data_IF_434588919122
#
_entry.id   IF_434588919122
#
_cell.length_a   1.000
_cell.length_b   1.000
_cell.length_c   1.000
_cell.angle_alpha   90.00
_cell.angle_beta   90.00
_cell.angle_gamma   90.00
#
_symmetry.space_group_name_H-M   'P 1'
#
loop_
_entity.id
_entity.type
_entity.pdbx_description
1 polymer ?
2 branched ?
3 non-polymer ?
4 non-polymer ?
5 non-polymer ?
6 water ?
#
# COMPACT_ATOMS: atom_id res chain seq x y z
N UNK A 1 6.19 -13.90 24.37
CA UNK A 1 5.54 -13.41 23.12
C UNK A 1 4.84 -14.56 22.41
N UNK A 2 3.53 -14.39 22.18
CA UNK A 2 2.72 -15.33 21.41
C UNK A 2 2.48 -14.71 20.03
N UNK A 3 2.08 -15.52 19.04
CA UNK A 3 1.67 -15.02 17.74
C UNK A 3 0.38 -14.21 17.91
N UNK A 4 0.27 -13.11 17.17
CA UNK A 4 -0.93 -12.29 17.27
C UNK A 4 -2.09 -12.99 16.56
N UNK A 5 -3.30 -12.87 17.12
CA UNK A 5 -4.50 -13.33 16.45
C UNK A 5 -5.41 -12.14 16.20
N UNK A 6 -6.11 -12.17 15.08
CA UNK A 6 -7.01 -11.09 14.70
C UNK A 6 -8.36 -11.33 15.36
N UNK A 7 -8.46 -10.99 16.64
CA UNK A 7 -9.66 -11.31 17.42
C UNK A 7 -10.58 -10.09 17.60
N UNK A 8 -10.26 -8.93 17.02
CA UNK A 8 -11.12 -7.77 17.17
C UNK A 8 -11.78 -7.39 15.84
N UNK A 9 -12.84 -6.59 15.91
CA UNK A 9 -13.38 -5.95 14.71
C UNK A 9 -12.83 -4.54 14.54
N UNK A 10 -13.20 -3.87 13.43
CA UNK A 10 -12.83 -2.48 13.19
C UNK A 10 -13.59 -1.57 14.16
N UNK A 11 -12.94 -0.50 14.63
CA UNK A 11 -13.70 0.55 15.30
C UNK A 11 -14.60 1.27 14.28
N UNK A 12 -15.64 1.93 14.78
CA UNK A 12 -16.46 2.80 13.94
C UNK A 12 -15.60 3.96 13.49
N UNK A 13 -15.66 4.22 12.18
CA UNK A 13 -14.93 5.32 11.59
C UNK A 13 -15.90 6.48 11.39
N UNK A 14 -15.76 7.52 12.20
CA UNK A 14 -16.59 8.70 12.04
C UNK A 14 -15.78 9.81 11.40
N UNK A 15 -14.45 9.65 11.41
CA UNK A 15 -13.51 10.50 10.71
C UNK A 15 -12.09 9.95 10.87
N UNK A 16 -11.11 10.79 10.50
CA UNK A 16 -9.72 10.43 10.43
C UNK A 16 -8.91 11.55 11.08
N UNK A 17 -8.00 11.16 11.98
CA UNK A 17 -7.13 12.09 12.65
C UNK A 17 -5.71 11.92 12.11
N UNK A 18 -4.91 12.99 12.21
CA UNK A 18 -3.50 12.90 11.83
C UNK A 18 -2.76 11.88 12.70
N UNK A 19 -1.97 11.02 12.06
CA UNK A 19 -1.18 10.00 12.74
C UNK A 19 0.33 10.28 12.61
N UNK A 20 0.79 10.49 11.38
CA UNK A 20 2.20 10.67 11.10
C UNK A 20 2.42 11.45 9.81
N UNK A 21 3.54 12.19 9.78
CA UNK A 21 3.93 12.98 8.61
C UNK A 21 5.42 13.20 8.68
N UNK A 22 6.14 12.92 7.59
CA UNK A 22 7.58 13.01 7.75
C UNK A 22 8.17 14.31 7.23
N UNK A 23 7.53 14.94 6.23
CA UNK A 23 8.02 16.19 5.65
C UNK A 23 9.40 15.97 5.01
N UNK A 24 9.58 14.81 4.37
CA UNK A 24 10.90 14.33 3.98
C UNK A 24 11.51 15.24 2.92
N UNK A 25 10.65 15.73 2.01
CA UNK A 25 11.19 16.44 0.86
C UNK A 25 11.56 17.85 1.31
N UNK A 26 10.68 18.49 2.08
CA UNK A 26 10.97 19.78 2.70
C UNK A 26 12.31 19.69 3.41
N UNK A 27 12.46 18.67 4.27
CA UNK A 27 13.65 18.60 5.12
C UNK A 27 14.86 18.24 4.27
N UNK A 28 14.64 17.34 3.28
CA UNK A 28 15.70 16.83 2.44
C UNK A 28 16.31 17.90 1.54
N UNK A 29 15.64 19.06 1.43
CA UNK A 29 16.21 20.17 0.67
C UNK A 29 17.57 20.54 1.25
N UNK A 30 17.75 20.30 2.56
CA UNK A 30 18.98 20.67 3.25
C UNK A 30 19.33 19.67 4.36
N UNK A 31 19.33 18.38 4.04
CA UNK A 31 19.88 17.37 4.95
C UNK A 31 19.87 16.00 4.29
N UNK A 32 20.53 15.02 4.94
CA UNK A 32 20.92 13.81 4.23
C UNK A 32 19.76 12.81 4.13
N UNK A 33 18.76 13.11 3.30
CA UNK A 33 17.53 12.33 3.20
C UNK A 33 17.57 11.47 1.94
N UNK A 34 17.36 10.16 2.12
CA UNK A 34 17.36 9.21 1.01
C UNK A 34 16.21 9.51 0.06
N UNK A 35 16.45 9.34 -1.25
CA UNK A 35 15.36 9.33 -2.21
C UNK A 35 14.58 8.02 -2.00
N UNK A 36 13.24 8.11 -1.97
CA UNK A 36 12.46 6.90 -1.79
C UNK A 36 11.26 6.89 -2.74
N UNK A 37 10.51 5.78 -2.68
CA UNK A 37 9.15 5.73 -3.19
C UNK A 37 8.50 4.46 -2.65
N UNK A 38 7.22 4.29 -3.01
CA UNK A 38 6.47 3.13 -2.56
C UNK A 38 6.61 3.01 -1.04
N UNK A 39 6.25 4.05 -0.24
CA UNK A 39 6.32 3.98 1.22
C UNK A 39 5.15 3.18 1.77
N UNK A 40 5.25 2.86 3.08
CA UNK A 40 4.14 2.37 3.88
C UNK A 40 4.44 2.52 5.36
N UNK A 41 3.55 1.98 6.18
CA UNK A 41 3.69 1.98 7.62
C UNK A 41 3.41 0.57 8.13
N UNK A 42 4.15 0.16 9.16
CA UNK A 42 3.96 -1.16 9.75
C UNK A 42 4.29 -1.10 11.24
N UNK A 43 3.49 -1.82 12.03
CA UNK A 43 3.67 -1.81 13.47
C UNK A 43 4.27 -3.12 13.97
N UNK A 44 5.09 -2.95 15.01
CA UNK A 44 5.60 -4.03 15.83
C UNK A 44 4.81 -3.94 17.13
N UNK A 45 4.85 -4.95 18.01
CA UNK A 45 4.19 -4.83 19.31
C UNK A 45 4.63 -3.61 20.13
N UNK A 46 5.79 -3.03 19.84
CA UNK A 46 6.28 -1.99 20.73
C UNK A 46 6.57 -0.69 19.97
N UNK A 47 6.39 -0.70 18.66
CA UNK A 47 6.81 0.43 17.84
C UNK A 47 6.06 0.45 16.50
N UNK A 48 5.72 1.64 16.00
CA UNK A 48 5.29 1.74 14.60
C UNK A 48 6.34 2.52 13.81
N UNK A 49 6.67 2.01 12.61
CA UNK A 49 7.71 2.62 11.78
C UNK A 49 7.23 2.89 10.36
N UNK A 50 7.93 3.82 9.70
CA UNK A 50 7.79 4.10 8.28
C UNK A 50 8.71 3.16 7.50
N UNK A 51 8.19 2.71 6.35
CA UNK A 51 8.87 1.81 5.43
C UNK A 51 8.82 2.46 4.05
N UNK A 52 9.81 2.16 3.22
CA UNK A 52 9.79 2.56 1.83
C UNK A 52 10.96 1.89 1.12
N UNK A 53 10.97 2.03 -0.21
CA UNK A 53 12.06 1.60 -1.07
C UNK A 53 13.02 2.76 -1.32
N UNK A 54 14.21 2.66 -0.70
CA UNK A 54 15.31 3.57 -0.95
C UNK A 54 15.74 3.46 -2.41
N UNK A 55 16.35 4.53 -2.91
CA UNK A 55 16.92 4.52 -4.25
C UNK A 55 18.43 4.58 -4.13
N UNK A 56 18.91 4.48 -2.90
CA UNK A 56 20.33 4.40 -2.63
C UNK A 56 21.05 5.68 -3.03
N UNK A 57 20.49 6.84 -2.62
CA UNK A 57 21.07 8.14 -2.88
C UNK A 57 20.25 9.16 -2.10
N UNK A 58 20.85 10.32 -1.81
CA UNK A 58 20.14 11.42 -1.17
C UNK A 58 19.44 12.22 -2.26
N UNK A 59 18.46 13.05 -1.88
CA UNK A 59 17.74 13.87 -2.83
C UNK A 59 18.70 14.85 -3.51
N UNK A 60 19.55 15.51 -2.69
CA UNK A 60 20.47 16.53 -3.19
C UNK A 60 21.68 15.87 -3.85
N UNK A 61 21.88 14.57 -3.59
CA UNK A 61 22.97 13.86 -4.26
C UNK A 61 22.76 13.90 -5.76
N UNK A 62 23.85 13.97 -6.50
CA UNK A 62 23.81 13.87 -7.95
C UNK A 62 23.21 12.53 -8.41
N UNK A 63 23.39 11.44 -7.64
CA UNK A 63 22.86 10.13 -8.03
C UNK A 63 21.33 10.07 -7.99
N UNK A 64 20.66 11.16 -7.59
CA UNK A 64 19.21 11.18 -7.60
C UNK A 64 18.67 11.37 -9.02
N UNK A 65 19.57 11.80 -9.92
CA UNK A 65 19.29 11.92 -11.34
C UNK A 65 18.89 10.56 -11.89
N UNK A 66 17.62 10.38 -12.24
CA UNK A 66 17.19 9.11 -12.83
C UNK A 66 16.31 8.26 -11.92
N UNK A 67 15.97 8.78 -10.74
CA UNK A 67 15.26 8.02 -9.70
C UNK A 67 13.78 7.87 -10.00
N UNK A 68 13.33 8.35 -11.19
CA UNK A 68 11.99 8.02 -11.68
C UNK A 68 11.86 6.51 -11.94
N UNK A 69 12.98 5.89 -12.33
CA UNK A 69 13.02 4.46 -12.61
C UNK A 69 12.69 3.65 -11.35
N UNK A 70 12.01 2.52 -11.54
CA UNK A 70 11.52 1.72 -10.43
C UNK A 70 12.56 0.73 -9.92
N UNK A 71 13.38 0.17 -10.82
CA UNK A 71 14.10 -1.06 -10.51
C UNK A 71 15.58 -0.87 -10.81
N UNK A 72 16.39 -0.95 -9.76
CA UNK A 72 17.84 -0.82 -9.86
C UNK A 72 18.48 -1.66 -8.77
N UNK A 73 19.79 -1.89 -8.90
CA UNK A 73 20.52 -2.62 -7.89
C UNK A 73 20.73 -1.76 -6.65
N UNK A 74 20.24 -0.51 -6.67
CA UNK A 74 20.57 0.45 -5.63
C UNK A 74 19.41 0.59 -4.65
N UNK A 75 18.33 -0.18 -4.86
CA UNK A 75 17.16 -0.05 -4.01
C UNK A 75 17.23 -1.07 -2.87
N UNK A 76 16.52 -0.73 -1.78
CA UNK A 76 16.37 -1.54 -0.58
C UNK A 76 15.07 -1.16 0.12
N UNK A 77 14.51 -2.12 0.87
CA UNK A 77 13.44 -1.79 1.79
C UNK A 77 14.07 -1.21 3.05
N UNK A 78 13.73 0.04 3.38
CA UNK A 78 14.30 0.67 4.56
C UNK A 78 13.16 0.93 5.56
N UNK A 79 13.51 1.00 6.84
CA UNK A 79 12.55 1.46 7.82
C UNK A 79 13.22 2.46 8.75
N UNK A 80 12.38 3.34 9.32
CA UNK A 80 12.88 4.44 10.11
C UNK A 80 11.81 4.88 11.09
N UNK A 81 12.12 5.65 12.15
CA UNK A 81 11.11 6.03 13.14
C UNK A 81 10.01 6.91 12.56
N UNK A 82 8.81 6.77 13.14
CA UNK A 82 7.58 7.33 12.67
C UNK A 82 7.71 8.85 12.65
N UNK A 83 7.46 9.44 11.47
CA UNK A 83 7.35 10.89 11.25
C UNK A 83 8.73 11.54 11.19
N UNK A 84 9.81 10.75 11.33
CA UNK A 84 11.14 11.23 10.99
C UNK A 84 11.32 11.07 9.48
N UNK A 85 12.31 11.73 8.83
CA UNK A 85 12.55 11.51 7.40
C UNK A 85 13.43 10.28 7.25
N UNK A 86 13.39 9.60 6.07
CA UNK A 86 14.33 8.51 5.78
C UNK A 86 15.74 9.04 5.52
N UNK A 87 16.52 9.20 6.59
CA UNK A 87 17.86 9.76 6.45
C UNK A 87 18.86 8.61 6.34
N UNK A 88 20.03 8.94 5.82
CA UNK A 88 21.13 8.01 5.67
C UNK A 88 21.53 7.48 7.05
N UNK A 89 21.32 8.27 8.11
CA UNK A 89 21.88 7.96 9.42
C UNK A 89 20.86 7.29 10.35
N UNK A 90 19.57 7.32 10.01
CA UNK A 90 18.55 6.84 10.93
C UNK A 90 17.72 5.75 10.27
N UNK A 91 18.06 5.40 9.03
CA UNK A 91 17.33 4.39 8.28
C UNK A 91 17.95 3.02 8.49
N UNK A 92 17.09 2.02 8.64
CA UNK A 92 17.52 0.63 8.81
C UNK A 92 17.10 -0.14 7.57
N UNK A 93 18.05 -0.87 7.00
CA UNK A 93 17.78 -1.67 5.82
C UNK A 93 17.19 -3.01 6.24
N UNK A 94 16.00 -3.34 5.72
CA UNK A 94 15.30 -4.58 6.00
C UNK A 94 15.78 -5.69 5.06
N UNK A 95 15.95 -5.34 3.77
CA UNK A 95 16.42 -6.26 2.74
C UNK A 95 16.59 -5.49 1.43
N UNK A 96 17.27 -6.13 0.47
CA UNK A 96 17.66 -5.49 -0.78
C UNK A 96 16.67 -5.88 -1.87
N UNK A 97 16.21 -4.88 -2.63
CA UNK A 97 15.25 -5.12 -3.70
C UNK A 97 14.42 -3.89 -4.06
N UNK A 98 13.50 -4.09 -5.00
CA UNK A 98 12.75 -3.00 -5.62
C UNK A 98 11.27 -3.32 -5.59
N UNK A 99 10.89 -4.33 -4.80
CA UNK A 99 9.50 -4.61 -4.46
C UNK A 99 9.46 -5.36 -3.14
N UNK A 100 8.51 -4.98 -2.24
CA UNK A 100 8.58 -5.47 -0.87
C UNK A 100 7.22 -5.54 -0.19
N UNK A 101 7.24 -6.29 0.92
CA UNK A 101 6.22 -6.30 1.95
C UNK A 101 6.92 -6.63 3.25
N UNK A 102 6.23 -6.42 4.38
CA UNK A 102 6.78 -6.65 5.70
C UNK A 102 5.62 -6.71 6.68
N UNK A 103 5.69 -7.61 7.67
CA UNK A 103 4.76 -7.60 8.79
C UNK A 103 5.34 -8.31 10.00
N UNK A 104 4.77 -8.01 11.15
CA UNK A 104 5.13 -8.63 12.42
C UNK A 104 4.04 -9.62 12.79
N UNK A 105 4.42 -10.82 13.25
CA UNK A 105 3.45 -11.86 13.54
C UNK A 105 3.14 -11.93 15.04
N UNK A 106 3.69 -11.00 15.81
CA UNK A 106 3.49 -10.94 17.25
C UNK A 106 4.75 -11.37 17.98
N UNK A 107 5.55 -12.21 17.31
CA UNK A 107 6.82 -12.68 17.85
C UNK A 107 7.99 -11.97 17.16
N UNK A 108 7.96 -11.88 15.83
CA UNK A 108 9.01 -11.17 15.11
C UNK A 108 8.51 -10.71 13.73
N UNK A 109 9.39 -10.06 12.97
CA UNK A 109 9.01 -9.44 11.70
C UNK A 109 9.46 -10.31 10.53
N UNK A 110 8.52 -10.54 9.60
CA UNK A 110 8.83 -11.05 8.27
C UNK A 110 8.95 -9.87 7.31
N UNK A 111 9.97 -9.93 6.45
CA UNK A 111 10.22 -8.92 5.43
C UNK A 111 10.59 -9.63 4.15
N UNK A 112 10.07 -9.12 3.04
CA UNK A 112 10.21 -9.79 1.76
C UNK A 112 10.67 -8.75 0.76
N UNK A 113 11.78 -9.03 0.07
CA UNK A 113 12.22 -8.14 -1.00
C UNK A 113 12.42 -8.96 -2.25
N UNK A 114 12.02 -8.38 -3.39
CA UNK A 114 12.22 -8.98 -4.70
C UNK A 114 13.31 -8.17 -5.40
N UNK A 115 14.25 -8.84 -6.04
CA UNK A 115 15.31 -8.15 -6.76
C UNK A 115 15.61 -8.91 -8.05
N UNK A 116 16.42 -8.32 -8.93
CA UNK A 116 16.84 -9.03 -10.13
C UNK A 116 16.34 -8.36 -11.40
N UNK A 117 16.76 -8.84 -12.59
CA UNK A 117 16.27 -8.28 -13.85
C UNK A 117 14.85 -8.77 -14.10
N UNK A 118 14.20 -8.13 -15.07
CA UNK A 118 12.79 -8.32 -15.38
C UNK A 118 12.42 -9.79 -15.59
N UNK A 119 13.32 -10.56 -16.22
CA UNK A 119 12.99 -11.93 -16.58
C UNK A 119 13.60 -12.96 -15.63
N UNK A 120 14.16 -12.51 -14.51
CA UNK A 120 14.88 -13.42 -13.63
C UNK A 120 14.87 -12.89 -12.20
N UNK A 121 13.76 -12.28 -11.78
CA UNK A 121 13.63 -11.77 -10.42
C UNK A 121 13.46 -12.90 -9.42
N UNK A 122 13.80 -12.63 -8.14
CA UNK A 122 13.57 -13.56 -7.05
C UNK A 122 13.22 -12.83 -5.75
N UNK A 123 12.38 -13.48 -4.96
CA UNK A 123 11.93 -13.00 -3.66
C UNK A 123 12.78 -13.66 -2.56
N UNK A 124 13.30 -12.85 -1.63
CA UNK A 124 13.95 -13.42 -0.46
C UNK A 124 13.11 -13.06 0.77
N UNK A 125 12.73 -14.09 1.51
CA UNK A 125 11.90 -13.94 2.70
C UNK A 125 12.83 -13.94 3.91
N UNK A 126 12.85 -12.80 4.60
CA UNK A 126 13.59 -12.63 5.85
C UNK A 126 12.61 -12.81 6.99
N UNK A 127 13.09 -13.49 8.03
CA UNK A 127 12.34 -13.65 9.26
C UNK A 127 13.31 -13.48 10.42
N UNK A 128 12.91 -12.65 11.40
CA UNK A 128 13.81 -12.35 12.51
C UNK A 128 15.16 -11.85 11.99
N UNK A 129 15.14 -11.05 10.91
CA UNK A 129 16.28 -10.36 10.34
C UNK A 129 17.33 -11.32 9.77
N UNK A 130 16.90 -12.54 9.40
CA UNK A 130 17.72 -13.48 8.67
C UNK A 130 16.94 -14.01 7.47
N UNK A 131 17.60 -14.26 6.32
CA UNK A 131 16.93 -14.78 5.15
C UNK A 131 16.63 -16.25 5.44
N UNK A 132 15.43 -16.70 5.06
CA UNK A 132 14.97 -18.03 5.41
C UNK A 132 14.54 -18.80 4.13
N UNK A 133 13.74 -18.17 3.26
CA UNK A 133 13.20 -18.81 2.07
C UNK A 133 13.47 -17.91 0.86
N UNK A 134 13.61 -18.52 -0.32
CA UNK A 134 13.66 -17.79 -1.58
C UNK A 134 12.64 -18.37 -2.57
N UNK A 135 12.07 -17.49 -3.42
CA UNK A 135 11.14 -17.88 -4.46
C UNK A 135 11.57 -17.25 -5.79
N UNK A 136 11.79 -18.12 -6.78
CA UNK A 136 12.19 -17.66 -8.10
C UNK A 136 10.96 -17.23 -8.88
N UNK A 137 11.17 -16.31 -9.82
CA UNK A 137 10.16 -15.88 -10.78
C UNK A 137 9.48 -17.13 -11.39
N UNK A 138 8.15 -17.07 -11.55
CA UNK A 138 7.45 -18.17 -12.22
C UNK A 138 7.00 -17.81 -13.63
N UNK A 139 6.95 -16.52 -13.97
CA UNK A 139 6.39 -16.09 -15.25
C UNK A 139 7.42 -15.26 -16.03
N UNK A 140 8.59 -15.02 -15.40
CA UNK A 140 9.74 -14.32 -15.98
C UNK A 140 9.34 -12.93 -16.47
N UNK A 141 8.45 -12.27 -15.71
CA UNK A 141 8.01 -10.92 -16.04
C UNK A 141 7.72 -10.11 -14.77
N UNK A 142 8.79 -9.54 -14.20
CA UNK A 142 8.76 -8.68 -13.01
C UNK A 142 7.89 -9.29 -11.91
N UNK A 143 8.38 -10.38 -11.27
CA UNK A 143 7.85 -10.81 -9.99
C UNK A 143 7.72 -9.60 -9.05
N UNK A 144 6.56 -9.45 -8.41
CA UNK A 144 6.30 -8.25 -7.60
C UNK A 144 5.27 -8.54 -6.50
N UNK A 145 5.29 -7.69 -5.45
CA UNK A 145 4.41 -7.91 -4.32
C UNK A 145 3.65 -6.62 -3.97
N UNK A 146 3.23 -6.49 -2.70
CA UNK A 146 2.19 -5.58 -2.26
C UNK A 146 2.64 -4.13 -2.19
N UNK A 147 3.88 -3.88 -1.70
CA UNK A 147 4.39 -2.53 -1.43
C UNK A 147 3.64 -1.90 -0.27
N UNK A 148 3.07 -2.75 0.59
CA UNK A 148 2.59 -2.32 1.91
C UNK A 148 2.54 -3.55 2.81
N UNK A 149 2.13 -3.39 4.07
CA UNK A 149 2.35 -4.46 5.04
C UNK A 149 1.40 -5.62 4.81
N UNK A 150 1.90 -6.83 5.08
CA UNK A 150 1.08 -8.04 5.16
C UNK A 150 0.46 -8.07 6.57
N UNK A 151 -0.53 -8.95 6.76
CA UNK A 151 -1.13 -9.19 8.06
C UNK A 151 -0.93 -10.67 8.39
N UNK A 152 -0.73 -10.95 9.69
CA UNK A 152 -0.55 -12.29 10.21
C UNK A 152 -1.71 -12.70 11.12
N UNK A 153 -1.95 -14.02 11.17
CA UNK A 153 -2.90 -14.58 12.09
C UNK A 153 -2.37 -15.93 12.60
N UNK A 154 -2.19 -16.00 13.92
CA UNK A 154 -1.62 -17.16 14.61
C UNK A 154 -0.41 -17.69 13.83
N UNK A 155 0.49 -16.78 13.44
CA UNK A 155 1.74 -17.15 12.82
C UNK A 155 1.66 -17.18 11.31
N UNK A 156 0.45 -17.34 10.75
CA UNK A 156 0.27 -17.43 9.31
C UNK A 156 0.13 -16.02 8.73
N UNK A 157 1.04 -15.67 7.81
CA UNK A 157 1.06 -14.35 7.20
C UNK A 157 0.93 -14.51 5.69
N UNK A 158 -0.28 -14.35 5.09
CA UNK A 158 -0.45 -14.45 3.64
C UNK A 158 0.12 -13.22 2.92
N UNK A 159 0.64 -13.44 1.70
CA UNK A 159 1.26 -12.40 0.92
C UNK A 159 0.87 -12.62 -0.54
N UNK A 160 0.49 -11.54 -1.23
CA UNK A 160 0.06 -11.64 -2.61
C UNK A 160 1.19 -11.19 -3.52
N UNK A 161 1.53 -12.04 -4.51
CA UNK A 161 2.52 -11.78 -5.54
C UNK A 161 1.86 -11.87 -6.90
N UNK A 162 2.43 -11.13 -7.85
CA UNK A 162 2.02 -11.20 -9.23
C UNK A 162 3.30 -11.34 -10.03
N UNK A 163 3.27 -12.22 -11.04
CA UNK A 163 4.35 -12.37 -11.99
C UNK A 163 3.70 -12.49 -13.37
N UNK A 164 4.22 -11.76 -14.36
CA UNK A 164 3.58 -11.70 -15.66
C UNK A 164 3.24 -10.27 -16.07
N UNK A 165 2.40 -10.15 -17.10
CA UNK A 165 2.09 -8.89 -17.76
C UNK A 165 1.37 -7.93 -16.80
N UNK A 166 1.61 -6.62 -17.03
CA UNK A 166 0.91 -5.55 -16.36
C UNK A 166 -0.27 -5.05 -17.20
N UNK A 167 -0.41 -5.59 -18.42
CA UNK A 167 -1.36 -5.05 -19.38
C UNK A 167 -2.13 -6.18 -20.04
N UNK A 168 -2.34 -7.26 -19.30
CA UNK A 168 -2.95 -8.48 -19.80
C UNK A 168 -2.96 -9.52 -18.68
N UNK A 169 -3.52 -10.74 -18.87
CA UNK A 169 -3.48 -11.78 -17.83
C UNK A 169 -2.09 -12.01 -17.22
N UNK A 170 -2.02 -12.12 -15.89
CA UNK A 170 -0.76 -12.41 -15.22
C UNK A 170 -0.94 -13.59 -14.25
N UNK A 171 0.14 -14.07 -13.63
CA UNK A 171 -0.07 -15.17 -12.69
C UNK A 171 0.12 -14.67 -11.27
N UNK A 172 -0.97 -14.68 -10.52
CA UNK A 172 -0.97 -14.16 -9.17
C UNK A 172 -1.06 -15.36 -8.25
N UNK A 173 -0.40 -15.25 -7.10
CA UNK A 173 -0.33 -16.35 -6.15
C UNK A 173 -0.44 -15.80 -4.74
N UNK A 174 -1.03 -16.62 -3.87
CA UNK A 174 -1.12 -16.27 -2.46
C UNK A 174 -0.20 -17.25 -1.73
N UNK A 175 0.87 -16.69 -1.16
CA UNK A 175 1.75 -17.48 -0.33
C UNK A 175 1.32 -17.37 1.12
N UNK A 176 1.25 -18.52 1.78
CA UNK A 176 0.97 -18.57 3.20
C UNK A 176 2.28 -18.92 3.89
N UNK A 177 2.84 -17.93 4.61
CA UNK A 177 4.12 -18.07 5.29
C UNK A 177 3.91 -18.24 6.79
N UNK A 178 4.78 -19.05 7.40
CA UNK A 178 4.89 -19.10 8.85
C UNK A 178 6.36 -19.21 9.22
N UNK A 179 6.84 -18.30 10.09
CA UNK A 179 8.24 -18.27 10.51
C UNK A 179 9.16 -18.28 9.30
N UNK A 180 8.72 -17.61 8.22
CA UNK A 180 9.53 -17.45 7.02
C UNK A 180 9.40 -18.61 6.03
N UNK A 181 8.66 -19.64 6.41
CA UNK A 181 8.62 -20.85 5.62
C UNK A 181 7.26 -20.91 4.92
N UNK A 182 7.24 -21.48 3.71
CA UNK A 182 6.01 -21.62 2.94
C UNK A 182 5.18 -22.78 3.48
N UNK A 183 4.04 -22.46 4.10
CA UNK A 183 3.06 -23.47 4.47
C UNK A 183 2.39 -24.02 3.22
N UNK A 184 2.19 -23.13 2.22
CA UNK A 184 1.20 -23.40 1.18
C UNK A 184 1.15 -22.22 0.23
N UNK A 185 0.71 -22.45 -1.01
CA UNK A 185 0.41 -21.33 -1.88
C UNK A 185 -0.71 -21.73 -2.82
N UNK A 186 -1.46 -20.73 -3.32
CA UNK A 186 -2.49 -21.03 -4.29
C UNK A 186 -2.45 -20.01 -5.42
N UNK A 187 -2.91 -20.39 -6.63
CA UNK A 187 -3.09 -19.40 -7.70
C UNK A 187 -4.33 -18.60 -7.32
N UNK A 188 -4.42 -17.37 -7.83
CA UNK A 188 -5.55 -16.51 -7.56
C UNK A 188 -6.85 -17.17 -8.04
N UNK A 189 -7.89 -17.05 -7.21
CA UNK A 189 -9.24 -17.45 -7.56
C UNK A 189 -10.19 -16.26 -7.41
N UNK A 190 -11.49 -16.51 -7.59
CA UNK A 190 -12.53 -15.48 -7.60
C UNK A 190 -12.62 -14.80 -8.97
N UNK A 191 -13.11 -13.55 -9.00
CA UNK A 191 -13.47 -12.96 -10.29
C UNK A 191 -12.59 -11.78 -10.64
N UNK A 192 -11.61 -11.47 -9.75
CA UNK A 192 -10.64 -10.43 -10.05
C UNK A 192 -9.80 -10.86 -11.26
N UNK A 193 -9.61 -9.97 -12.23
CA UNK A 193 -9.04 -10.41 -13.51
C UNK A 193 -7.55 -10.08 -13.59
N UNK A 194 -7.09 -9.17 -12.71
CA UNK A 194 -5.71 -8.72 -12.65
C UNK A 194 -5.46 -8.11 -11.28
N UNK A 195 -4.34 -8.52 -10.64
CA UNK A 195 -4.05 -8.18 -9.26
C UNK A 195 -2.65 -7.58 -9.18
N UNK A 196 -2.54 -6.43 -8.51
CA UNK A 196 -1.27 -5.77 -8.22
C UNK A 196 -1.37 -5.02 -6.91
N UNK A 197 -0.24 -4.96 -6.17
CA UNK A 197 -0.05 -4.03 -5.07
C UNK A 197 -1.21 -4.02 -4.08
N UNK A 198 -1.51 -5.17 -3.49
CA UNK A 198 -2.61 -5.31 -2.56
C UNK A 198 -2.30 -4.59 -1.25
N UNK A 199 -3.31 -3.86 -0.75
CA UNK A 199 -3.30 -3.25 0.56
C UNK A 199 -4.18 -4.06 1.50
N UNK A 200 -3.58 -4.58 2.58
CA UNK A 200 -4.25 -5.60 3.39
C UNK A 200 -4.50 -5.09 4.82
N UNK A 201 -5.57 -5.60 5.41
CA UNK A 201 -5.82 -5.47 6.83
C UNK A 201 -6.57 -6.72 7.30
N UNK A 202 -6.65 -6.88 8.61
CA UNK A 202 -7.17 -8.08 9.25
C UNK A 202 -8.12 -7.69 10.37
N UNK A 203 -9.22 -8.43 10.47
CA UNK A 203 -10.16 -8.29 11.56
C UNK A 203 -10.92 -9.61 11.64
N UNK A 204 -11.11 -10.09 12.88
CA UNK A 204 -11.98 -11.22 13.15
C UNK A 204 -11.55 -12.39 12.27
N UNK A 205 -10.25 -12.69 12.29
CA UNK A 205 -9.69 -13.91 11.73
C UNK A 205 -9.84 -13.93 10.21
N UNK A 206 -9.99 -12.75 9.63
CA UNK A 206 -10.11 -12.60 8.20
C UNK A 206 -9.22 -11.44 7.75
N UNK A 207 -8.61 -11.61 6.58
CA UNK A 207 -7.70 -10.63 6.02
C UNK A 207 -8.25 -10.18 4.66
N UNK A 208 -8.54 -8.87 4.56
CA UNK A 208 -9.11 -8.24 3.38
C UNK A 208 -8.01 -7.42 2.73
N UNK A 209 -7.81 -7.63 1.43
CA UNK A 209 -6.89 -6.84 0.59
C UNK A 209 -7.65 -6.13 -0.54
N UNK A 210 -7.41 -4.83 -0.68
CA UNK A 210 -7.87 -4.08 -1.83
C UNK A 210 -6.67 -3.81 -2.75
N UNK A 211 -6.82 -4.15 -4.03
CA UNK A 211 -5.67 -4.19 -4.92
C UNK A 211 -5.88 -3.26 -6.11
N UNK A 212 -5.05 -3.42 -7.12
CA UNK A 212 -5.02 -2.59 -8.30
C UNK A 212 -5.13 -3.52 -9.51
N UNK A 213 -6.21 -3.36 -10.28
CA UNK A 213 -6.36 -4.03 -11.55
C UNK A 213 -5.74 -3.11 -12.58
N UNK A 214 -4.49 -3.37 -12.92
CA UNK A 214 -3.80 -2.47 -13.82
C UNK A 214 -4.30 -2.64 -15.27
N UNK A 215 -4.90 -3.80 -15.61
CA UNK A 215 -5.19 -4.13 -17.00
C UNK A 215 -6.43 -3.39 -17.48
N UNK A 216 -7.59 -3.64 -16.86
CA UNK A 216 -8.88 -3.13 -17.32
C UNK A 216 -9.65 -2.32 -16.28
N UNK A 217 -9.56 -2.64 -14.98
CA UNK A 217 -10.53 -2.22 -13.96
C UNK A 217 -10.22 -0.84 -13.34
N UNK A 218 -11.26 0.00 -13.21
CA UNK A 218 -11.15 1.27 -12.53
C UNK A 218 -11.86 1.17 -11.17
N UNK A 219 -12.61 0.07 -10.99
CA UNK A 219 -12.99 -0.41 -9.66
C UNK A 219 -11.81 -1.23 -9.13
N UNK A 220 -11.78 -1.51 -7.83
CA UNK A 220 -10.60 -2.19 -7.30
C UNK A 220 -10.93 -3.65 -7.01
N UNK A 221 -10.06 -4.60 -7.41
CA UNK A 221 -10.21 -5.99 -6.99
C UNK A 221 -9.99 -6.08 -5.47
N UNK A 222 -10.76 -6.95 -4.84
CA UNK A 222 -10.59 -7.27 -3.45
C UNK A 222 -10.25 -8.75 -3.36
N UNK A 223 -9.31 -9.11 -2.48
CA UNK A 223 -9.07 -10.48 -2.09
C UNK A 223 -9.36 -10.66 -0.60
N UNK A 224 -10.28 -11.59 -0.28
CA UNK A 224 -10.67 -11.93 1.08
C UNK A 224 -9.95 -13.22 1.47
N UNK A 225 -9.07 -13.14 2.49
CA UNK A 225 -8.26 -14.30 2.86
C UNK A 225 -8.68 -14.84 4.22
N UNK A 226 -8.75 -16.16 4.29
CA UNK A 226 -9.02 -16.89 5.52
C UNK A 226 -7.71 -17.54 5.96
N UNK A 227 -7.01 -16.95 6.95
CA UNK A 227 -5.65 -17.36 7.26
C UNK A 227 -5.58 -18.63 8.10
N UNK A 228 -6.75 -19.18 8.49
CA UNK A 228 -6.72 -20.40 9.29
C UNK A 228 -6.86 -21.58 8.34
N UNK A 229 -7.84 -21.47 7.43
CA UNK A 229 -8.07 -22.48 6.41
C UNK A 229 -7.09 -22.32 5.24
N UNK A 230 -6.36 -21.20 5.23
CA UNK A 230 -5.50 -20.79 4.13
C UNK A 230 -6.20 -20.93 2.78
N UNK A 231 -7.35 -20.25 2.64
CA UNK A 231 -8.11 -20.15 1.39
C UNK A 231 -8.51 -18.69 1.17
N UNK A 232 -9.00 -18.39 -0.05
CA UNK A 232 -9.35 -17.04 -0.41
C UNK A 232 -10.34 -17.04 -1.58
N UNK A 233 -11.09 -15.93 -1.72
CA UNK A 233 -11.70 -15.54 -2.99
C UNK A 233 -11.30 -14.12 -3.32
N UNK A 234 -11.88 -13.64 -4.42
CA UNK A 234 -11.67 -12.30 -4.94
C UNK A 234 -12.89 -11.89 -5.75
N UNK A 235 -13.04 -10.58 -5.87
CA UNK A 235 -14.10 -9.91 -6.60
C UNK A 235 -13.62 -8.47 -6.78
N UNK A 236 -14.56 -7.60 -7.17
CA UNK A 236 -14.31 -6.17 -7.17
C UNK A 236 -15.22 -5.49 -6.16
N UNK A 237 -14.76 -4.35 -5.66
CA UNK A 237 -15.69 -3.38 -5.09
C UNK A 237 -16.83 -3.10 -6.07
N UNK A 238 -18.06 -3.42 -5.65
CA UNK A 238 -19.28 -3.28 -6.45
C UNK A 238 -19.60 -1.80 -6.68
N UNK A 239 -19.25 -0.95 -5.70
CA UNK A 239 -19.71 0.44 -5.67
C UNK A 239 -19.40 1.15 -6.99
N UNK A 240 -20.29 2.05 -7.47
CA UNK A 240 -19.97 2.99 -8.55
C UNK A 240 -19.02 4.13 -8.21
N UNK A 241 -18.58 4.20 -6.94
CA UNK A 241 -17.54 5.16 -6.56
C UNK A 241 -16.20 4.51 -6.91
N UNK A 242 -15.65 4.88 -8.08
CA UNK A 242 -14.48 4.21 -8.62
C UNK A 242 -13.23 4.76 -7.95
N UNK A 243 -12.30 3.86 -7.54
CA UNK A 243 -11.22 4.30 -6.67
C UNK A 243 -9.81 4.11 -7.24
N UNK A 244 -9.70 3.63 -8.49
CA UNK A 244 -8.41 3.63 -9.16
C UNK A 244 -8.14 5.00 -9.78
N UNK A 245 -6.96 5.13 -10.41
CA UNK A 245 -6.55 6.36 -11.08
C UNK A 245 -5.47 6.03 -12.10
N UNK A 246 -5.55 6.52 -13.36
CA UNK A 246 -6.71 7.31 -13.81
C UNK A 246 -7.97 6.46 -13.87
N UNK A 247 -9.12 7.10 -14.08
CA UNK A 247 -10.41 6.42 -14.09
C UNK A 247 -11.41 7.26 -14.89
N UNK A 248 -12.47 6.62 -15.44
CA UNK A 248 -13.63 7.36 -15.97
C UNK A 248 -14.39 8.06 -14.85
N UNK A 249 -15.42 8.83 -15.20
CA UNK A 249 -16.30 9.43 -14.22
C UNK A 249 -17.13 8.37 -13.48
N UNK A 250 -17.54 8.70 -12.27
CA UNK A 250 -18.31 7.75 -11.50
C UNK A 250 -19.61 7.51 -12.25
N UNK A 251 -19.94 6.24 -12.54
CA UNK A 251 -21.26 5.89 -13.03
C UNK A 251 -22.21 5.87 -11.84
N UNK A 252 -23.36 5.26 -12.05
CA UNK A 252 -24.47 5.14 -11.14
C UNK A 252 -24.50 3.70 -10.63
N UNK A 253 -24.03 2.77 -11.47
CA UNK A 253 -23.98 1.38 -11.08
C UNK A 253 -22.59 0.82 -11.41
N UNK A 254 -21.96 0.20 -10.40
CA UNK A 254 -20.65 -0.40 -10.57
C UNK A 254 -20.74 -1.85 -11.02
N UNK A 255 -19.59 -2.54 -10.99
CA UNK A 255 -19.53 -3.95 -11.29
C UNK A 255 -18.88 -4.71 -10.13
N UNK A 256 -19.46 -5.89 -9.84
CA UNK A 256 -19.05 -6.73 -8.71
C UNK A 256 -18.04 -7.77 -9.15
N UNK A 257 -18.17 -8.27 -10.39
CA UNK A 257 -17.45 -9.48 -10.79
C UNK A 257 -16.65 -9.31 -12.08
N UNK A 258 -16.43 -8.04 -12.46
CA UNK A 258 -15.72 -7.75 -13.69
C UNK A 258 -15.07 -6.39 -13.55
N UNK A 259 -13.98 -6.10 -14.30
CA UNK A 259 -13.39 -4.77 -14.30
C UNK A 259 -14.40 -3.73 -14.77
N UNK A 260 -14.44 -2.56 -14.10
CA UNK A 260 -15.21 -1.45 -14.65
C UNK A 260 -14.34 -0.76 -15.69
N UNK A 261 -14.78 -0.71 -16.97
CA UNK A 261 -13.92 -0.28 -18.09
C UNK A 261 -13.79 1.23 -18.29
N UNK A 262 -13.04 1.59 -19.34
CA UNK A 262 -12.87 2.97 -19.72
C UNK A 262 -11.44 3.44 -19.52
N UNK A 263 -10.66 2.63 -18.79
CA UNK A 263 -9.27 2.97 -18.61
C UNK A 263 -8.42 1.70 -18.60
N UNK A 264 -7.37 1.67 -19.43
CA UNK A 264 -6.60 0.47 -19.66
C UNK A 264 -5.14 0.70 -19.28
N UNK A 265 -4.49 -0.38 -18.84
CA UNK A 265 -3.05 -0.45 -18.72
C UNK A 265 -2.52 0.66 -17.81
N UNK A 266 -3.21 0.94 -16.70
CA UNK A 266 -2.68 1.95 -15.80
C UNK A 266 -3.40 1.85 -14.46
N UNK A 267 -2.85 2.52 -13.45
CA UNK A 267 -3.54 2.58 -12.17
C UNK A 267 -2.64 3.09 -11.06
N UNK A 268 -3.05 2.87 -9.81
CA UNK A 268 -2.33 3.37 -8.65
C UNK A 268 -2.66 2.44 -7.49
N UNK A 269 -1.69 2.25 -6.58
CA UNK A 269 -1.93 1.49 -5.36
C UNK A 269 -2.89 2.28 -4.45
N UNK A 270 -3.89 1.58 -3.95
CA UNK A 270 -4.92 2.20 -3.12
C UNK A 270 -5.43 1.21 -2.08
N UNK A 271 -6.51 1.57 -1.38
CA UNK A 271 -6.96 0.72 -0.30
C UNK A 271 -8.39 1.10 0.07
N UNK A 272 -9.02 0.23 0.87
CA UNK A 272 -10.30 0.59 1.44
C UNK A 272 -10.45 -0.15 2.76
N UNK A 273 -11.46 0.24 3.53
CA UNK A 273 -11.89 -0.55 4.67
C UNK A 273 -13.32 -0.97 4.36
N UNK A 274 -13.55 -2.28 4.28
CA UNK A 274 -14.83 -2.81 3.84
C UNK A 274 -15.52 -3.47 5.04
N UNK A 275 -16.41 -2.71 5.69
CA UNK A 275 -17.00 -3.19 6.94
C UNK A 275 -18.47 -2.79 7.06
N UNK A 276 -19.32 -3.29 6.12
CA UNK A 276 -20.75 -3.02 6.13
C UNK A 276 -21.02 -1.54 5.96
N UNK A 277 -21.80 -0.94 6.88
CA UNK A 277 -22.04 0.49 6.85
C UNK A 277 -20.73 1.23 7.16
N UNK A 278 -19.84 0.58 7.92
CA UNK A 278 -18.60 1.21 8.37
C UNK A 278 -17.53 1.07 7.28
N UNK A 279 -17.90 1.40 6.02
CA UNK A 279 -17.06 1.19 4.87
C UNK A 279 -16.54 2.53 4.38
N UNK A 280 -15.22 2.67 4.31
CA UNK A 280 -14.56 3.86 3.76
C UNK A 280 -13.64 3.49 2.60
N UNK A 281 -13.69 4.30 1.52
CA UNK A 281 -12.83 4.12 0.37
C UNK A 281 -11.87 5.31 0.29
N UNK A 282 -10.63 5.03 -0.11
CA UNK A 282 -9.69 6.08 -0.46
C UNK A 282 -9.65 6.26 -1.98
N UNK A 283 -9.47 7.50 -2.42
CA UNK A 283 -9.11 7.74 -3.81
C UNK A 283 -8.49 9.13 -3.99
N UNK A 284 -7.76 9.25 -5.10
CA UNK A 284 -7.28 10.52 -5.59
C UNK A 284 -8.51 11.33 -5.96
N UNK A 285 -8.43 12.64 -5.79
CA UNK A 285 -9.56 13.49 -6.16
C UNK A 285 -9.66 13.59 -7.68
N UNK A 286 -8.52 13.81 -8.37
CA UNK A 286 -8.48 13.86 -9.81
C UNK A 286 -8.75 12.47 -10.40
N UNK A 287 -9.40 12.46 -11.58
CA UNK A 287 -9.65 11.22 -12.31
C UNK A 287 -8.53 10.99 -13.31
N UNK A 288 -7.69 12.00 -13.52
CA UNK A 288 -6.70 11.98 -14.59
C UNK A 288 -5.28 11.80 -14.05
N UNK A 289 -4.99 12.33 -12.86
CA UNK A 289 -3.64 12.25 -12.35
C UNK A 289 -3.63 11.90 -10.85
N UNK A 290 -2.43 11.69 -10.31
CA UNK A 290 -2.29 11.37 -8.90
C UNK A 290 -2.19 12.65 -8.08
N UNK A 291 -3.31 13.35 -8.02
CA UNK A 291 -3.40 14.55 -7.21
C UNK A 291 -4.67 14.50 -6.38
N UNK A 292 -4.58 15.10 -5.19
CA UNK A 292 -5.70 15.04 -4.26
C UNK A 292 -5.85 13.67 -3.59
N UNK A 293 -6.50 13.67 -2.42
CA UNK A 293 -6.87 12.41 -1.83
C UNK A 293 -8.04 12.66 -0.91
N UNK A 294 -9.05 11.80 -1.00
CA UNK A 294 -10.21 11.89 -0.13
C UNK A 294 -10.58 10.51 0.39
N UNK A 295 -11.20 10.50 1.59
CA UNK A 295 -11.88 9.33 2.10
C UNK A 295 -13.38 9.53 1.93
N UNK A 296 -14.07 8.48 1.47
CA UNK A 296 -15.52 8.52 1.32
C UNK A 296 -16.13 7.35 2.07
N UNK A 297 -17.15 7.66 2.87
CA UNK A 297 -17.88 6.64 3.55
C UNK A 297 -18.93 6.13 2.55
N UNK A 298 -18.77 4.87 2.15
CA UNK A 298 -19.66 4.34 1.13
C UNK A 298 -20.26 3.06 1.70
N UNK A 299 -21.37 3.16 2.46
CA UNK A 299 -21.94 1.99 3.12
C UNK A 299 -22.14 0.82 2.16
N UNK A 300 -21.56 -0.33 2.52
CA UNK A 300 -21.69 -1.58 1.81
C UNK A 300 -21.10 -1.54 0.39
N UNK A 301 -20.06 -0.74 0.18
CA UNK A 301 -19.43 -0.61 -1.12
C UNK A 301 -19.11 -1.97 -1.75
N UNK A 302 -18.68 -2.94 -0.93
CA UNK A 302 -18.19 -4.20 -1.47
C UNK A 302 -19.31 -4.97 -2.15
N UNK A 303 -20.52 -4.88 -1.59
CA UNK A 303 -21.63 -5.74 -2.02
C UNK A 303 -22.74 -4.99 -2.76
N UNK A 304 -22.70 -3.63 -2.81
CA UNK A 304 -23.83 -2.84 -3.29
C UNK A 304 -23.42 -1.99 -4.49
N UNK A 305 -23.86 -2.42 -5.69
CA UNK A 305 -23.38 -1.85 -6.95
C UNK A 305 -24.01 -0.49 -7.22
N UNK A 306 -24.85 0.01 -6.30
CA UNK A 306 -25.45 1.32 -6.47
C UNK A 306 -25.02 2.31 -5.38
N UNK A 307 -24.10 1.89 -4.49
CA UNK A 307 -23.76 2.63 -3.27
C UNK A 307 -22.95 3.90 -3.57
N UNK A 308 -23.29 4.97 -2.84
CA UNK A 308 -22.74 6.30 -3.05
C UNK A 308 -22.28 6.84 -1.68
N UNK A 309 -21.45 7.91 -1.63
CA UNK A 309 -20.93 8.40 -0.35
C UNK A 309 -22.04 8.95 0.54
N UNK A 310 -21.93 8.70 1.85
CA UNK A 310 -22.80 9.35 2.82
C UNK A 310 -22.02 10.35 3.69
N UNK A 311 -20.68 10.37 3.54
CA UNK A 311 -19.81 11.21 4.35
C UNK A 311 -18.43 11.19 3.72
N UNK A 312 -17.64 12.23 3.99
CA UNK A 312 -16.33 12.30 3.37
C UNK A 312 -15.29 13.11 4.16
N UNK A 313 -14.02 12.98 3.76
CA UNK A 313 -12.96 13.80 4.33
C UNK A 313 -11.85 14.02 3.29
N UNK A 314 -11.47 15.28 3.09
CA UNK A 314 -10.34 15.66 2.26
C UNK A 314 -9.05 15.34 3.03
N UNK A 315 -8.10 14.69 2.37
CA UNK A 315 -6.83 14.42 3.01
C UNK A 315 -5.77 15.32 2.38
N UNK A 316 -5.81 15.37 1.03
CA UNK A 316 -4.92 16.17 0.20
C UNK A 316 -5.77 16.89 -0.86
N UNK A 317 -5.61 18.22 -0.99
CA UNK A 317 -6.34 19.03 -1.96
C UNK A 317 -5.94 18.59 -3.36
N UNK A 318 -6.84 18.86 -4.32
CA UNK A 318 -6.67 18.44 -5.70
C UNK A 318 -5.55 19.21 -6.39
N UNK A 319 -5.10 20.30 -5.76
CA UNK A 319 -3.97 21.08 -6.22
C UNK A 319 -2.67 20.59 -5.57
N UNK A 320 -2.70 19.41 -4.94
CA UNK A 320 -1.48 18.85 -4.36
C UNK A 320 -1.29 17.43 -4.86
N UNK A 321 -0.03 17.05 -5.06
CA UNK A 321 0.31 15.73 -5.55
C UNK A 321 0.10 14.66 -4.47
N UNK A 322 -0.51 13.53 -4.86
CA UNK A 322 -0.62 12.34 -4.04
C UNK A 322 0.24 11.22 -4.62
N UNK A 323 -0.35 10.03 -4.73
CA UNK A 323 0.40 8.85 -5.16
C UNK A 323 -0.18 7.59 -4.50
N UNK A 324 0.68 6.60 -4.28
CA UNK A 324 0.27 5.36 -3.62
C UNK A 324 -0.39 5.62 -2.27
N UNK A 325 -1.34 4.75 -1.93
CA UNK A 325 -1.89 4.71 -0.59
C UNK A 325 -2.17 3.27 -0.21
N UNK A 326 -2.10 2.99 1.09
CA UNK A 326 -2.25 1.63 1.58
C UNK A 326 -2.68 1.61 3.05
N UNK A 327 -2.94 0.38 3.52
CA UNK A 327 -3.53 0.19 4.84
C UNK A 327 -2.51 -0.46 5.78
N UNK A 328 -2.63 -0.10 7.07
CA UNK A 328 -1.97 -0.74 8.20
C UNK A 328 -2.86 -0.50 9.43
N UNK A 329 -2.71 -1.32 10.46
CA UNK A 329 -3.29 -1.03 11.76
C UNK A 329 -2.28 -1.43 12.82
N UNK A 330 -2.35 -0.76 13.97
CA UNK A 330 -1.62 -1.20 15.14
C UNK A 330 -2.41 -2.31 15.85
N UNK A 331 -2.13 -3.56 15.47
CA UNK A 331 -2.77 -4.73 16.06
C UNK A 331 -2.45 -4.88 17.56
N UNK A 332 -1.52 -4.09 18.08
CA UNK A 332 -1.09 -4.31 19.46
C UNK A 332 -1.52 -3.20 20.42
N UNK A 333 -2.32 -2.23 19.92
CA UNK A 333 -2.97 -1.26 20.78
C UNK A 333 -3.93 -1.94 21.77
N UNK A 334 -4.20 -1.28 22.89
CA UNK A 334 -5.18 -1.80 23.84
C UNK A 334 -6.54 -1.30 23.38
N UNK A 335 -7.61 -1.99 23.76
CA UNK A 335 -8.93 -1.55 23.33
C UNK A 335 -9.77 -2.70 22.78
N UNK A 336 -11.04 -2.41 22.50
CA UNK A 336 -11.98 -3.45 22.14
C UNK A 336 -11.88 -3.71 20.63
N UNK A 337 -11.25 -2.78 19.89
CA UNK A 337 -11.35 -2.83 18.45
C UNK A 337 -10.04 -2.39 17.79
N UNK A 338 -9.86 -2.77 16.52
CA UNK A 338 -8.73 -2.29 15.73
C UNK A 338 -9.09 -0.96 15.07
N UNK A 339 -8.20 0.02 15.23
CA UNK A 339 -8.39 1.35 14.69
C UNK A 339 -7.79 1.37 13.29
N UNK A 340 -8.64 1.47 12.26
CA UNK A 340 -8.18 1.57 10.88
C UNK A 340 -7.19 2.73 10.72
N UNK A 341 -6.10 2.48 10.00
CA UNK A 341 -5.18 3.55 9.57
C UNK A 341 -4.81 3.37 8.10
N UNK A 342 -4.21 4.41 7.52
CA UNK A 342 -3.71 4.39 6.15
C UNK A 342 -2.63 5.45 5.99
N UNK A 343 -1.81 5.31 4.94
CA UNK A 343 -0.86 6.35 4.55
C UNK A 343 -1.18 6.77 3.11
N UNK A 344 -0.74 7.98 2.71
CA UNK A 344 -0.69 8.44 1.33
C UNK A 344 0.76 8.85 1.04
N UNK A 345 1.30 8.33 -0.06
CA UNK A 345 2.59 8.73 -0.62
C UNK A 345 2.36 10.05 -1.34
N UNK A 346 3.15 11.07 -0.99
CA UNK A 346 3.08 12.36 -1.66
C UNK A 346 4.29 12.47 -2.60
N UNK A 347 4.09 12.10 -3.87
CA UNK A 347 5.17 12.05 -4.85
C UNK A 347 5.54 13.47 -5.30
N UNK A 348 6.84 13.74 -5.32
CA UNK A 348 7.33 14.98 -5.88
C UNK A 348 8.37 14.65 -6.95
N UNK A 349 8.64 15.63 -7.82
CA UNK A 349 9.58 15.47 -8.92
C UNK A 349 8.90 14.81 -10.10
N UNK A 350 9.67 13.94 -10.78
CA UNK A 350 9.26 13.50 -12.11
C UNK A 350 8.15 12.45 -11.97
N UNK A 351 7.27 12.27 -12.99
CA UNK A 351 7.31 13.03 -14.24
C UNK A 351 6.56 14.37 -14.25
N UNK A 352 5.70 14.58 -13.25
CA UNK A 352 4.89 15.79 -13.16
C UNK A 352 5.74 17.05 -12.93
N UNK A 353 6.78 16.97 -12.09
CA UNK A 353 7.60 18.15 -11.82
C UNK A 353 8.99 18.00 -12.41
N UNK A 354 9.13 18.23 -13.72
CA UNK A 354 10.31 17.76 -14.42
C UNK A 354 11.43 18.80 -14.49
N UNK A 355 11.30 19.90 -13.75
CA UNK A 355 12.44 20.82 -13.66
C UNK A 355 13.54 20.23 -12.77
N UNK A 356 13.16 19.25 -11.91
CA UNK A 356 14.17 18.47 -11.19
C UNK A 356 14.33 17.14 -11.92
N UNK A 357 15.49 16.51 -11.71
CA UNK A 357 15.86 15.27 -12.37
C UNK A 357 15.47 14.05 -11.55
N UNK A 358 14.91 14.29 -10.36
CA UNK A 358 14.63 13.22 -9.41
C UNK A 358 13.13 12.99 -9.27
N UNK A 359 12.80 11.84 -8.67
CA UNK A 359 11.48 11.54 -8.16
C UNK A 359 11.67 10.99 -6.75
N UNK A 360 10.93 11.57 -5.82
CA UNK A 360 10.89 11.09 -4.46
C UNK A 360 9.47 11.29 -3.91
N UNK A 361 9.31 11.11 -2.60
CA UNK A 361 8.00 11.32 -1.98
C UNK A 361 8.22 11.68 -0.50
N UNK A 362 7.16 12.20 0.12
CA UNK A 362 7.04 12.14 1.58
C UNK A 362 5.77 11.38 1.92
N UNK A 363 5.45 11.30 3.22
CA UNK A 363 4.33 10.48 3.69
C UNK A 363 3.46 11.35 4.58
N UNK A 364 2.15 11.13 4.44
CA UNK A 364 1.20 11.48 5.48
C UNK A 364 0.41 10.22 5.84
N UNK A 365 -0.02 10.12 7.10
CA UNK A 365 -0.69 8.93 7.58
C UNK A 365 -1.75 9.33 8.60
N UNK A 366 -2.88 8.61 8.57
CA UNK A 366 -4.01 8.94 9.42
C UNK A 366 -4.63 7.66 9.96
N UNK A 367 -5.25 7.79 11.15
CA UNK A 367 -6.03 6.72 11.74
C UNK A 367 -7.44 7.23 11.99
N UNK A 368 -8.37 6.29 12.22
CA UNK A 368 -9.78 6.66 12.40
C UNK A 368 -10.09 7.08 13.83
N UNK A 369 -11.09 7.95 13.95
CA UNK A 369 -11.66 8.43 15.19
C UNK A 369 -13.14 8.07 15.24
N UNK A 370 -13.65 7.80 16.45
CA UNK A 370 -15.09 7.61 16.60
C UNK A 370 -15.79 8.96 16.77
N UNK A 371 -15.00 10.04 16.86
CA UNK A 371 -15.50 11.41 16.77
C UNK A 371 -15.70 11.86 15.33
N UNK A 372 -16.41 12.99 15.18
CA UNK A 372 -16.53 13.73 13.92
C UNK A 372 -15.59 14.93 13.98
N UNK A 373 -14.32 14.73 13.58
CA UNK A 373 -13.28 15.75 13.68
C UNK A 373 -13.30 16.64 12.43
N UNK A 374 -12.95 17.91 12.63
CA UNK A 374 -12.71 18.81 11.51
C UNK A 374 -11.51 18.36 10.66
N UNK A 375 -11.60 18.54 9.33
CA UNK A 375 -10.53 18.15 8.43
C UNK A 375 -9.56 19.30 8.17
N UNK A 376 -8.30 18.94 7.92
CA UNK A 376 -7.33 19.80 7.26
C UNK A 376 -6.89 19.11 5.97
N UNK A 377 -6.07 19.80 5.16
CA UNK A 377 -5.41 19.12 4.06
C UNK A 377 -3.92 19.00 4.37
N UNK A 378 -3.30 17.94 3.84
CA UNK A 378 -1.97 17.56 4.30
C UNK A 378 -1.02 17.40 3.11
N UNK A 379 -0.51 18.50 2.52
CA UNK A 379 0.34 18.41 1.33
C UNK A 379 1.79 18.10 1.72
N UNK A 380 2.58 17.73 0.71
CA UNK A 380 3.98 17.44 0.92
C UNK A 380 4.65 18.64 1.60
N UNK A 381 4.44 19.84 1.04
CA UNK A 381 4.88 21.07 1.64
C UNK A 381 6.20 21.60 1.08
N UNK A 382 6.84 20.91 0.13
CA UNK A 382 8.10 21.44 -0.38
C UNK A 382 7.89 22.34 -1.61
N UNK A 383 8.72 23.40 -1.73
CA UNK A 383 8.76 24.23 -2.92
C UNK A 383 9.82 23.68 -3.88
N UNK A 384 9.37 23.10 -5.00
CA UNK A 384 10.26 22.55 -6.01
C UNK A 384 11.32 23.57 -6.45
N UNK A 385 10.92 24.85 -6.50
CA UNK A 385 11.82 25.89 -6.96
C UNK A 385 13.09 25.92 -6.12
N UNK A 386 13.02 25.50 -4.85
CA UNK A 386 14.18 25.52 -3.97
C UNK A 386 15.26 24.56 -4.43
N UNK A 387 14.88 23.57 -5.25
CA UNK A 387 15.80 22.53 -5.68
C UNK A 387 16.37 22.91 -7.04
N UNK A 388 15.92 24.03 -7.61
CA UNK A 388 16.48 24.46 -8.88
C UNK A 388 17.77 25.26 -8.61
X LIG B 1 18.31 -16.62 -15.27
X LIG B 1 19.11 -16.63 -16.57
X LIG B 1 19.96 -17.89 -16.77
X LIG B 1 20.80 -18.19 -15.54
X LIG B 1 19.85 -18.29 -14.34
X LIG B 1 20.56 -18.51 -13.00
X LIG B 1 17.96 -15.61 -18.39
X LIG B 1 16.65 -15.72 -19.13
X LIG B 1 18.11 -16.66 -17.60
X LIG B 1 20.76 -17.77 -17.98
X LIG B 1 21.37 -19.49 -15.75
X LIG B 1 19.05 -17.12 -14.17
X LIG B 1 21.69 -17.61 -12.94
X LIG B 1 18.80 -14.68 -18.47
X LIG B 2 22.76 -19.56 -15.48
X LIG B 2 23.21 -20.98 -15.13
X LIG B 2 24.70 -20.93 -14.90
X LIG B 2 25.45 -20.34 -16.10
X LIG B 2 24.86 -18.96 -16.40
X LIG B 2 25.49 -18.26 -17.59
X LIG B 2 21.54 -22.34 -14.01
X LIG B 2 20.89 -22.82 -12.74
X LIG B 2 22.60 -21.53 -13.95
X LIG B 2 25.13 -22.24 -14.62
X LIG B 2 26.80 -20.13 -15.75
X LIG B 2 23.46 -19.10 -16.62
X LIG B 2 24.73 -18.71 -18.72
X LIG B 2 21.09 -22.66 -15.09
X LIG B 3 27.68 -20.92 -16.53
X LIG B 3 29.05 -20.26 -16.39
X LIG B 3 30.14 -21.06 -17.10
X LIG B 3 30.00 -22.53 -16.73
X LIG B 3 28.60 -23.05 -16.96
X LIG B 3 28.61 -24.51 -16.59
X LIG B 3 29.36 -20.15 -14.98
X LIG B 3 31.41 -20.63 -16.60
X LIG B 3 30.95 -23.35 -17.42
X LIG B 3 27.67 -22.30 -16.16
X LIG B 3 27.41 -25.09 -17.08
X LIG B 4 32.36 -20.51 -17.64
X LIG B 4 33.69 -20.12 -17.05
X LIG B 4 33.60 -18.69 -16.49
X LIG B 4 33.24 -17.73 -17.62
X LIG B 4 31.93 -18.15 -18.22
X LIG B 4 31.77 -17.35 -19.52
X LIG B 4 34.52 -20.23 -18.21
X LIG B 4 34.82 -18.32 -15.85
X LIG B 4 33.11 -16.34 -17.28
X LIG B 4 31.95 -19.55 -18.60
X LIG B 4 30.37 -17.11 -19.53
X LIG B 5 35.95 -20.05 -18.03
X LIG B 5 36.54 -20.04 -19.43
X LIG B 5 36.38 -21.45 -20.02
X LIG B 5 36.97 -22.53 -19.09
X LIG B 5 36.41 -22.40 -17.66
X LIG B 5 37.04 -23.38 -16.68
X LIG B 5 37.94 -19.65 -19.42
X LIG B 5 37.00 -21.51 -21.30
X LIG B 5 36.51 -23.75 -19.62
X LIG B 5 36.60 -21.06 -17.22
X LIG B 5 38.47 -23.20 -16.53
X LIG B 6 38.20 -18.32 -19.93
X LIG B 6 39.72 -18.20 -19.92
X LIG B 6 40.20 -18.27 -18.46
X LIG B 6 39.52 -17.14 -17.65
X LIG B 6 37.99 -17.30 -17.76
X LIG B 6 37.17 -16.34 -16.92
X LIG B 6 40.03 -16.92 -20.50
X LIG B 6 41.63 -18.21 -18.41
X LIG B 6 39.93 -17.21 -16.29
X LIG B 6 37.59 -17.26 -19.15
X LIG B 6 37.37 -15.07 -17.52
X LIG B 7 27.68 -25.83 -18.28
X LIG B 7 26.34 -26.29 -18.77
X LIG B 7 25.93 -27.48 -17.87
X LIG B 7 26.94 -28.64 -17.99
X LIG B 7 28.42 -28.26 -17.85
X LIG B 7 29.39 -29.04 -18.79
X LIG B 7 26.46 -26.60 -20.17
X LIG B 7 24.54 -27.83 -18.08
X LIG B 7 26.76 -29.46 -16.86
X LIG B 7 28.66 -26.87 -18.08
X LIG B 7 29.73 -30.43 -18.51
X LIG C 1 -3.69 -17.08 19.38
X LIG C 1 -2.94 -16.93 20.72
X LIG C 1 -2.03 -18.17 20.85
X LIG C 1 -2.82 -19.47 20.62
X LIG C 1 -3.52 -19.41 19.24
X LIG C 1 -4.24 -20.67 18.73
X LIG C 1 -2.38 -14.67 21.71
X LIG C 1 -1.44 -13.49 21.68
X LIG C 1 -2.16 -15.69 20.83
X LIG C 1 -1.33 -18.16 22.11
X LIG C 1 -1.97 -20.63 20.78
X LIG C 1 -4.43 -18.31 19.31
X LIG C 1 -4.97 -21.30 19.79
X LIG C 1 -3.30 -14.67 22.50
X LIG D 1 20.90 14.01 -15.56
X LIG D 1 21.50 15.37 -15.89
X LIG D 1 21.42 15.77 -17.38
X LIG D 1 21.53 14.63 -18.37
X LIG D 1 20.71 13.42 -17.92
X LIG D 1 20.98 12.26 -18.87
X LIG D 1 21.59 17.21 -14.28
X LIG D 1 20.96 18.47 -13.71
X LIG D 1 20.85 16.39 -15.06
X LIG D 1 22.47 16.68 -17.69
X LIG D 1 21.11 15.13 -19.65
X LIG D 1 21.11 13.03 -16.59
X LIG D 1 20.62 11.03 -18.25
X LIG D 1 22.76 16.94 -14.06
X LIG E 1 -6.70 0.40 -13.31
X LIG F 1 18.28 -22.65 7.54
X LIG F 1 18.39 -24.03 7.25
X LIG F 1 19.55 -21.91 7.22
X LIG F 1 19.67 -21.72 5.81
X LIG F 1 19.67 -20.57 7.90
X LIG F 1 20.83 -19.88 7.43
X LIG G 1 3.16 2.08 -10.81
X LIG G 1 2.08 2.99 -10.72
X LIG G 1 4.37 2.90 -11.13
X LIG G 1 3.85 3.90 -11.99
X LIG G 1 4.76 3.65 -9.90
X LIG G 1 3.78 4.66 -9.73
X LIG H 1 9.85 3.44 -15.99
X LIG H 1 9.41 3.72 -14.66
X LIG H 1 10.97 2.41 -16.00
X LIG H 1 11.06 1.76 -14.73
X LIG H 1 10.85 1.37 -17.09
X LIG H 1 12.13 1.12 -17.68
#
# INVERSE_FOLDING_TARGET
RDFNNLTKGLCTINSWHIYGKDNAVRIGEDSDVLVTREPYVSCDPDECRFYALSQGTTIRGKHSNGTIHDRSQYRALISWPLSSPPTVYNSRVECIGWSSTSCHDGKTRMSICISGPNNNASAVIWYNRRPVTEINTWARNILRTQESECVCHNGVCPVVFTDGSATGPAETRIYYFKEGKILKWEPLAGTAKHIEECSCYGERAEITCTCRDNWQGSNRPVIRIDPVAMTHTSQYICSPVLTDNPRPNDPTVGKCNDPYPGNNNNGVKGFSYLDGVNTWLGRTISIASRSGYEMLKVPNALTDDKSKPTQGQTIVLNTDWSGYSGSFMDYWAEGECYRACFYVELIRGRPKEDKVWWTSNSIVSMCSSTEFLGQWDWPDGAKIEYFL
NAG C1 C2 C3 C4 C5 C6 C7 C8 N2 O3 O4 O5 O6 O7
NAG C1 C2 C3 C4 C5 C6 C7 C8 N2 O3 O4 O5 O6 O7
BMA C1 C2 C3 C4 C5 C6 O2 O3 O4 O5 O6
MAN C1 C2 C3 C4 C5 C6 O2 O3 O4 O5 O6
MAN C1 C2 C3 C4 C5 C6 O2 O3 O4 O5 O6
MAN C1 C2 C3 C4 C5 C6 O2 O3 O4 O5 O6
MAN C1 C2 C3 C4 C5 C6 O2 O3 O4 O5 O6
NAG C1 C2 C3 C4 C5 C6 C7 C8 N2 O3 O4 O5 O6 O7
NAG C1 C2 C3 C4 C5 C6 C7 C8 N2 O3 O4 O5 O6 O7
CA CA
GOL C1 O1 C2 O2 C3 O3
GOL C1 O1 C2 O2 C3 O3
GOL C1 O1 C2 O2 C3 O3
#
